data_IF_797371917783
#
_entry.id   IF_797371917783
#
_cell.length_a   1.000
_cell.length_b   1.000
_cell.length_c   1.000
_cell.angle_alpha   90.00
_cell.angle_beta   90.00
_cell.angle_gamma   90.00
#
_symmetry.space_group_name_H-M   'P 1'
#
loop_
_entity.id
_entity.type
_entity.pdbx_description
1 polymer ?
#
# COMPACT_ATOMS: atom_id res chain seq x y z
N UNK A 1 10.45 5.09 0.32
CA UNK A 1 9.59 4.08 1.07
C UNK A 1 9.21 2.65 0.29
N UNK A 2 9.61 2.37 0.33
CA UNK A 2 9.87 0.89 -0.34
C UNK A 2 9.31 -0.51 0.67
N UNK A 3 8.17 -1.55 0.03
CA UNK A 3 8.46 -2.89 0.74
C UNK A 3 9.83 -3.28 1.15
N UNK A 4 9.39 -3.76 2.63
CA UNK A 4 10.72 -4.69 3.19
C UNK A 4 10.39 -5.74 2.70
N UNK A 5 12.30 -6.70 2.47
CA UNK A 5 12.30 -7.23 1.91
C UNK A 5 11.47 -8.79 2.50
N UNK A 6 11.44 -8.85 3.76
CA UNK A 6 10.65 -10.29 4.47
C UNK A 6 9.72 -10.19 4.07
N UNK A 7 8.34 -9.44 2.92
CA UNK A 7 6.76 -9.32 2.58
C UNK A 7 7.36 -9.98 1.35
N UNK A 8 5.95 -10.72 1.49
CA UNK A 8 5.50 -11.36 0.37
C UNK A 8 4.36 -10.51 0.14
N UNK A 9 3.68 -10.61 -0.86
CA UNK A 9 2.49 -9.93 -1.35
C UNK A 9 1.94 -10.23 -2.59
N UNK A 10 0.51 -10.57 -2.76
CA UNK A 10 -0.38 -10.90 -3.50
C UNK A 10 -1.46 -10.00 -3.98
N UNK A 11 -1.53 -9.70 -4.95
CA UNK A 11 -2.19 -7.87 -5.40
C UNK A 11 -3.47 -8.58 -6.15
N UNK A 12 -4.98 -8.86 -6.07
CA UNK A 12 -6.22 -9.38 -6.72
C UNK A 12 -7.18 -8.08 -6.81
N UNK A 13 -7.81 -8.71 -8.14
CA UNK A 13 -9.08 -7.30 -7.79
C UNK A 13 -10.53 -7.49 -6.69
N UNK A 14 -9.79 -8.38 -5.57
CA UNK A 14 -10.49 -8.52 -4.39
C UNK A 14 -9.38 -7.55 -3.65
N UNK A 15 -8.39 -7.27 -3.91
CA UNK A 15 -7.49 -6.61 -2.86
C UNK A 15 -5.91 -7.13 -2.62
N UNK A 16 -5.66 -6.83 -1.29
CA UNK A 16 -4.33 -6.59 -1.18
C UNK A 16 -4.18 -8.13 0.24
N UNK A 17 -2.73 -9.30 -0.17
CA UNK A 17 -2.87 -10.02 1.09
C UNK A 17 -1.35 -9.73 1.43
N UNK A 18 -0.59 -9.47 2.22
CA UNK A 18 1.07 -9.36 2.63
C UNK A 18 1.02 -10.40 3.83
N UNK A 19 1.98 -10.99 3.38
CA UNK A 19 2.73 -12.37 4.22
C UNK A 19 4.24 -11.52 4.93
N UNK A 20 4.46 -11.30 5.89
CA UNK A 20 5.22 -11.78 6.51
C UNK A 20 6.77 -12.85 7.41
N UNK A 21 7.21 -12.88 6.36
CA UNK A 21 7.72 -14.80 6.42
C UNK A 21 8.81 -14.39 7.79
N UNK A 22 8.52 -13.15 8.45
CA UNK A 22 9.90 -13.53 9.83
C UNK A 22 8.95 -13.76 10.61
N UNK A 23 7.53 -13.52 10.52
CA UNK A 23 6.54 -13.69 11.80
C UNK A 23 5.63 -14.45 11.62
N UNK A 24 5.16 -14.74 10.38
CA UNK A 24 4.33 -15.40 9.55
C UNK A 24 2.56 -15.32 10.09
N UNK A 25 2.71 -13.07 10.38
CA UNK A 25 1.93 -12.57 10.41
C UNK A 25 0.95 -12.54 8.95
N UNK A 26 -0.49 -12.87 8.40
CA UNK A 26 -0.39 -11.85 7.57
C UNK A 26 -1.70 -10.53 7.65
N UNK A 27 -1.54 -9.94 6.83
CA UNK A 27 -2.15 -8.63 6.12
C UNK A 27 -3.16 -8.64 5.51
N UNK A 28 -4.40 -8.05 5.25
CA UNK A 28 -5.09 -7.96 4.26
C UNK A 28 -5.94 -6.09 4.03
N UNK A 29 -6.10 -5.95 2.70
CA UNK A 29 -6.81 -4.53 2.54
C UNK A 29 -6.85 -4.64 1.26
N UNK A 30 -8.01 -3.80 1.33
CA UNK A 30 -8.62 -3.72 -0.16
C UNK A 30 -7.92 -3.19 -1.30
N UNK A 31 -9.08 -3.15 -2.31
CA UNK A 31 -8.79 -2.95 -3.87
C UNK A 31 -7.71 -1.06 -4.24
N UNK A 32 -8.19 -0.16 -2.83
CA UNK A 32 -7.23 0.87 -3.29
C UNK A 32 -5.81 0.74 -2.62
N UNK A 33 -5.82 0.22 -0.77
CA UNK A 33 -4.17 -0.27 -0.64
C UNK A 33 -3.69 -0.78 -1.58
N UNK A 34 -3.76 -1.88 -2.38
CA UNK A 34 -3.32 -3.31 -3.78
C UNK A 34 -2.83 -1.69 -4.46
N UNK A 35 -3.30 -1.24 -5.11
CA UNK A 35 -2.99 0.10 -5.82
C UNK A 35 -1.77 0.79 -5.38
N UNK A 36 -1.90 0.98 -3.96
CA UNK A 36 -0.69 1.78 -3.20
C UNK A 36 0.53 0.74 -2.96
N UNK A 37 0.59 -0.13 -3.07
CA UNK A 37 1.13 -1.02 -2.11
C UNK A 37 1.61 -1.45 -3.52
N UNK A 38 1.40 -1.85 -5.05
CA UNK A 38 2.04 -2.17 -6.10
C UNK A 38 2.92 -0.91 -6.60
N UNK A 39 2.09 0.49 -6.54
CA UNK A 39 2.79 1.84 -6.79
C UNK A 39 4.22 1.64 -5.82
N UNK A 40 4.25 1.25 -4.45
CA UNK A 40 5.62 1.65 -4.30
C UNK A 40 6.64 0.50 -4.15
N UNK A 41 6.34 -0.52 -4.73
CA UNK A 41 6.97 -1.58 -5.21
C UNK A 41 7.57 -1.08 -6.81
N UNK A 42 6.94 -0.42 -7.08
CA UNK A 42 7.60 0.30 -8.30
C UNK A 42 8.33 1.19 -7.80
N UNK A 43 8.47 1.61 -7.46
CA UNK A 43 9.43 2.89 -6.34
C UNK A 43 8.89 4.11 -6.89
N UNK A 44 7.51 4.38 -7.18
CA UNK A 44 6.69 5.42 -7.39
C UNK A 44 6.68 6.43 -5.92
N UNK A 45 6.36 7.57 -6.50
CA UNK A 45 5.75 8.74 -4.56
C UNK A 45 4.51 8.16 -4.35
N UNK A 46 4.17 8.53 -3.07
CA UNK A 46 3.29 8.29 -2.83
C UNK A 46 1.86 9.50 -3.03
N UNK A 47 2.89 10.69 -3.53
CA UNK A 47 1.96 11.56 -3.93
C UNK A 47 1.16 11.31 -5.55
N UNK A 48 2.37 10.49 -6.02
CA UNK A 48 2.37 10.13 -7.29
C UNK A 48 0.93 9.17 -7.80
N UNK A 49 0.91 8.13 -6.70
CA UNK A 49 -0.11 7.14 -6.54
C UNK A 49 -1.47 7.56 -6.25
N UNK A 50 -1.86 8.42 -5.37
CA UNK A 50 -3.16 9.28 -4.97
C UNK A 50 -3.34 10.06 -6.03
N UNK A 51 -2.44 10.33 -6.60
CA UNK A 51 -3.18 11.72 -8.16
C UNK A 51 -3.80 10.27 -8.93
N UNK A 52 -2.94 9.52 -8.96
CA UNK A 52 -3.23 8.35 -10.00
C UNK A 52 -4.54 7.89 -9.69
N UNK A 53 -5.12 7.50 -8.36
CA UNK A 53 -6.33 6.64 -8.17
C UNK A 53 -7.22 7.98 -8.20
N UNK A 54 -7.01 8.48 -7.82
CA UNK A 54 -8.01 9.86 -7.58
C UNK A 54 -8.60 10.40 -8.88
N UNK A 55 -7.66 10.33 -10.52
CA UNK A 55 -8.09 10.45 -11.31
C UNK A 55 -8.98 9.06 -12.12
N UNK A 56 -8.19 8.21 -12.05
CA UNK A 56 -9.11 6.87 -12.69
C UNK A 56 -10.67 6.91 -11.55
N UNK A 57 -10.38 6.64 -10.79
CA UNK A 57 -11.53 6.55 -9.40
C UNK A 57 -12.86 7.63 -9.44
N UNK A 58 -12.35 8.92 -9.92
CA UNK A 58 -13.29 10.23 -9.81
C UNK A 58 -13.17 10.08 -7.87
N UNK A 59 -11.98 9.57 -7.63
CA UNK A 59 -13.01 9.81 -5.53
C UNK A 59 -12.25 11.55 -5.18
N UNK A 60 -12.57 11.84 -4.72
CA UNK A 60 -11.46 13.61 -3.58
C UNK A 60 -10.52 12.68 -3.26
N UNK A 61 -8.87 13.50 -4.20
CA UNK A 61 -8.01 13.56 -4.13
C UNK A 61 -7.61 13.55 -2.23
N UNK A 62 -8.70 14.78 -1.28
CA UNK A 62 -8.57 14.47 -0.07
C UNK A 62 -8.30 13.07 0.71
N UNK A 63 -10.21 12.65 0.63
CA UNK A 63 -10.08 11.51 0.62
C UNK A 63 -9.58 10.30 0.80
N UNK A 64 -8.91 10.03 -0.86
CA UNK A 64 -8.06 8.91 -1.25
C UNK A 64 -5.98 9.30 -0.49
N UNK A 65 -6.25 10.26 -0.20
CA UNK A 65 -4.87 10.88 0.80
C UNK A 65 -4.88 10.21 1.94
N UNK A 66 -6.67 10.53 2.59
CA UNK A 66 -6.29 10.53 3.91
C UNK A 66 -6.17 8.68 4.05
N UNK A 67 -7.21 7.88 3.76
CA UNK A 67 -7.25 6.78 3.44
C UNK A 67 -5.77 5.90 3.18
N UNK A 68 -4.70 6.20 2.48
CA UNK A 68 -3.24 6.03 1.74
C UNK A 68 -2.37 6.39 2.91
N UNK A 69 -2.37 7.38 3.53
CA UNK A 69 -1.99 7.97 4.94
C UNK A 69 -2.02 6.96 6.25
N UNK A 70 -3.54 6.77 6.13
CA UNK A 70 -3.99 5.38 7.51
C UNK A 70 -3.29 3.95 6.80
N UNK A 71 -3.36 3.66 5.68
CA UNK A 71 -2.97 2.52 4.89
C UNK A 71 -1.29 2.07 5.25
N UNK A 72 -0.39 3.43 4.89
CA UNK A 72 1.17 3.23 5.27
C UNK A 72 1.44 3.55 6.69
N UNK A 73 0.34 4.07 7.10
CA UNK A 73 1.07 3.88 9.03
C UNK A 73 0.84 2.83 9.56
N UNK A 74 -0.25 2.14 9.35
CA UNK A 74 -0.68 0.66 9.19
C UNK A 74 0.85 -0.27 8.91
N UNK A 75 1.00 0.51 7.85
CA UNK A 75 1.81 -0.80 7.26
C UNK A 75 3.39 -0.13 7.84
N UNK A 76 4.10 0.93 8.40
CA UNK A 76 4.69 0.90 9.09
C UNK A 76 4.74 0.94 10.81
N UNK A 77 3.76 0.31 11.13
CA UNK A 77 3.11 0.10 12.48
C UNK A 77 3.90 -1.97 13.02
N UNK A 78 3.88 -2.21 11.53
CA UNK A 78 4.35 -3.81 11.14
C UNK A 78 5.09 -4.14 10.38
N UNK A 79 5.82 -3.12 10.40
CA UNK A 79 7.68 -3.06 9.82
C UNK A 79 7.54 -3.84 8.03
N UNK A 80 6.24 -3.41 7.47
CA UNK A 80 5.91 -4.01 6.47
C UNK A 80 6.68 -3.36 5.33
N UNK A 81 7.47 -1.88 5.77
CA UNK A 81 8.01 -1.43 4.76
C UNK A 81 8.99 -0.96 5.42
N UNK A 82 10.25 -0.31 4.23
CA UNK A 82 11.15 0.73 4.53
C UNK A 82 11.21 1.81 4.48
N UNK A 83 11.68 2.94 4.76
CA UNK A 83 11.83 4.31 4.66
C UNK A 83 13.64 4.60 4.16
N UNK A 84 13.36 5.38 3.36
CA UNK A 84 15.28 5.86 3.22
C UNK A 84 15.50 7.35 3.68
#
# INVERSE_FOLDING_TARGET
MKPAPHVRSSVSDDGLILLDIATGQIFSANPIAARIWNGLEQGLLLTAIIEEIAADTGADPVVVQRDATEFVNALRLRALVEEF
#
